data_IF_814241431764
#
_entry.id   IF_814241431764
#
_cell.length_a   1.000
_cell.length_b   1.000
_cell.length_c   1.000
_cell.angle_alpha   90.00
_cell.angle_beta   90.00
_cell.angle_gamma   90.00
#
_symmetry.space_group_name_H-M   'P 1'
#
loop_
_entity.id
_entity.type
_entity.pdbx_description
1 polymer ?
#
# COMPACT_ATOMS: atom_id res chain seq x y z
N UNK A 1 -35.98 -1.55 -5.93
CA UNK A 1 -35.89 -1.74 -4.56
C UNK A 1 -34.30 -2.25 -4.64
N UNK A 2 -33.58 -1.21 -5.03
CA UNK A 2 -31.97 -1.35 -4.44
C UNK A 2 -31.19 -1.20 -2.74
N UNK A 3 -31.21 -2.54 -1.99
CA UNK A 3 -31.58 -2.40 -0.85
C UNK A 3 -30.00 -2.04 -0.27
N UNK A 4 -29.61 -1.25 0.43
CA UNK A 4 -28.32 -0.61 0.37
C UNK A 4 -27.52 -1.49 1.61
N UNK A 5 -26.73 -2.22 1.27
CA UNK A 5 -26.27 -2.78 2.03
C UNK A 5 -25.42 -1.75 3.35
N UNK A 6 -25.79 -1.30 4.28
CA UNK A 6 -25.31 -0.86 5.85
C UNK A 6 -23.54 -1.01 5.64
N UNK A 7 -23.10 0.06 5.49
CA UNK A 7 -21.45 0.02 5.79
C UNK A 7 -21.11 -0.79 7.38
N UNK A 8 -20.43 -1.70 7.16
CA UNK A 8 -19.96 -2.08 9.07
C UNK A 8 -19.11 -1.09 9.17
N UNK A 9 -18.80 -0.01 9.97
CA UNK A 9 -17.89 0.69 10.42
C UNK A 9 -16.84 -0.44 10.47
N UNK A 10 -15.75 -0.18 10.30
CA UNK A 10 -14.13 -0.80 10.35
C UNK A 10 -13.69 0.31 11.47
N UNK A 11 -14.11 -0.20 13.03
CA UNK A 11 -13.36 0.61 14.19
C UNK A 11 -11.65 0.72 13.72
N UNK A 12 -10.81 1.83 13.23
CA UNK A 12 -9.23 1.68 12.91
C UNK A 12 -8.77 2.35 14.56
N UNK A 13 -8.04 1.08 15.29
CA UNK A 13 -7.19 1.56 16.18
C UNK A 13 -6.36 2.74 16.02
N UNK A 14 -6.25 4.17 17.24
CA UNK A 14 -5.34 4.93 17.24
C UNK A 14 -4.20 4.64 17.25
N UNK A 15 -3.23 5.61 16.95
CA UNK A 15 -1.43 5.75 17.17
C UNK A 15 -2.03 6.29 18.72
N UNK A 16 -0.93 5.67 19.50
CA UNK A 16 -0.40 6.26 21.12
C UNK A 16 1.00 7.58 20.34
N UNK A 17 -0.29 8.51 20.87
CA UNK A 17 1.24 9.74 20.96
C UNK A 17 2.35 9.29 22.13
N UNK A 18 3.47 9.41 22.08
CA UNK A 18 4.61 9.79 23.16
C UNK A 18 5.02 11.27 22.77
N UNK A 19 4.69 11.54 24.17
CA UNK A 19 5.02 13.04 23.83
C UNK A 19 6.11 13.03 25.01
N UNK A 20 7.24 13.39 24.98
CA UNK A 20 8.84 13.69 25.22
C UNK A 20 9.42 15.18 25.24
N UNK A 21 9.20 15.89 26.02
CA UNK A 21 9.39 17.43 26.33
C UNK A 21 11.05 17.12 26.91
N UNK A 22 12.01 17.93 26.54
CA UNK A 22 12.93 18.78 27.27
C UNK A 22 13.90 17.89 27.39
N UNK A 23 15.15 18.98 27.14
CA UNK A 23 16.72 18.29 27.39
C UNK A 23 17.56 19.02 26.50
N UNK A 24 17.67 20.77 25.95
CA UNK A 24 18.33 21.23 26.53
C UNK A 24 19.94 21.43 26.12
N UNK A 25 20.54 22.81 25.67
CA UNK A 25 21.92 23.57 25.83
C UNK A 25 22.82 23.18 24.32
N UNK A 26 22.59 24.58 23.25
CA UNK A 26 23.71 25.15 22.33
C UNK A 26 24.99 24.22 22.61
N UNK A 27 25.82 24.02 21.80
CA UNK A 27 27.54 24.43 21.72
C UNK A 27 27.69 24.83 19.76
N UNK A 28 28.10 26.12 19.96
CA UNK A 28 28.49 26.77 18.66
C UNK A 28 29.88 26.13 19.20
N UNK A 29 30.73 25.72 17.50
CA UNK A 29 31.78 25.75 17.09
C UNK A 29 32.30 24.92 15.57
N UNK A 30 32.00 25.70 14.94
CA UNK A 30 32.76 25.81 13.31
C UNK A 30 33.02 24.39 12.63
N UNK A 31 33.09 24.32 11.23
CA UNK A 31 33.55 23.53 10.07
C UNK A 31 34.77 23.41 9.54
N UNK A 32 34.98 22.37 9.56
CA UNK A 32 36.30 22.23 9.00
C UNK A 32 36.45 21.86 7.90
N UNK A 33 36.79 22.57 6.56
CA UNK A 33 37.20 22.39 5.44
C UNK A 33 38.00 21.71 5.23
N UNK A 34 37.70 20.32 4.14
CA UNK A 34 38.70 19.83 3.67
C UNK A 34 38.42 18.70 2.37
N UNK A 35 38.85 18.51 1.01
CA UNK A 35 38.38 18.27 0.18
C UNK A 35 39.08 16.83 0.12
N UNK A 36 38.00 16.09 -0.20
CA UNK A 36 38.23 14.25 -0.97
C UNK A 36 39.44 13.30 -0.53
N UNK A 37 38.89 12.47 0.10
CA UNK A 37 39.41 11.04 -0.40
C UNK A 37 38.33 9.83 0.31
N UNK A 38 37.86 9.32 -0.79
CA UNK A 38 36.67 8.31 -0.80
C UNK A 38 37.26 6.75 -0.31
N UNK A 39 37.18 6.22 0.95
CA UNK A 39 36.90 4.44 1.55
C UNK A 39 35.58 4.51 1.67
N UNK A 40 35.44 3.75 0.86
CA UNK A 40 34.24 2.49 0.64
C UNK A 40 33.51 2.10 2.31
N UNK A 41 32.27 2.91 2.20
CA UNK A 41 30.89 1.92 2.83
C UNK A 41 30.24 0.80 2.40
N UNK A 42 29.87 -0.21 2.99
CA UNK A 42 29.09 -0.93 1.94
C UNK A 42 27.63 -0.59 2.16
N UNK A 43 27.07 -0.43 0.86
CA UNK A 43 25.97 -0.49 0.22
C UNK A 43 25.45 -1.60 -0.25
N UNK A 44 25.49 -2.34 1.11
CA UNK A 44 24.75 -3.92 0.52
C UNK A 44 23.23 -3.87 0.14
N UNK A 45 23.10 -3.79 -0.93
CA UNK A 45 22.04 -4.69 -1.21
C UNK A 45 20.92 -4.91 -0.63
N UNK A 46 19.40 -4.14 -1.12
CA UNK A 46 18.28 -4.47 -0.69
C UNK A 46 17.39 -4.17 -2.22
N UNK A 47 17.52 -4.34 -3.27
CA UNK A 47 16.58 -4.29 -4.57
C UNK A 47 16.83 -5.28 -5.31
N UNK A 48 16.30 -6.13 -4.80
CA UNK A 48 15.79 -8.07 -5.86
C UNK A 48 14.30 -7.80 -5.55
N UNK A 49 13.46 -6.78 -6.99
CA UNK A 49 12.13 -6.96 -6.98
C UNK A 49 12.29 -7.91 -7.72
N UNK A 50 11.93 -8.81 -7.19
CA UNK A 50 11.71 -10.21 -8.52
C UNK A 50 10.57 -10.10 -9.18
N UNK A 51 10.37 -10.54 -10.29
CA UNK A 51 9.32 -9.97 -10.88
C UNK A 51 7.96 -10.95 -10.44
N UNK A 52 7.10 -10.41 -10.23
CA UNK A 52 5.87 -10.63 -9.20
C UNK A 52 5.41 -11.44 -10.42
N UNK A 53 5.84 -12.69 -10.32
CA UNK A 53 5.29 -13.96 -11.06
C UNK A 53 3.84 -13.87 -10.79
N UNK A 54 2.66 -13.69 -11.80
CA UNK A 54 1.36 -14.25 -11.43
C UNK A 54 0.86 -14.10 -10.59
N UNK A 55 0.77 -12.76 -9.89
CA UNK A 55 -0.23 -12.59 -8.55
C UNK A 55 -1.48 -12.18 -9.27
N UNK A 56 -2.42 -13.37 -8.85
CA UNK A 56 -3.27 -14.01 -9.74
C UNK A 56 -4.78 -12.09 -9.19
N UNK A 57 -5.01 -12.03 -10.62
CA UNK A 57 -6.04 -10.60 -10.80
C UNK A 57 -7.09 -10.89 -9.84
N UNK A 58 -7.30 -9.85 -8.60
CA UNK A 58 -8.49 -9.61 -7.28
C UNK A 58 -9.51 -9.04 -8.00
N UNK A 59 -10.54 -9.81 -8.15
CA UNK A 59 -12.05 -8.98 -8.34
C UNK A 59 -12.90 -8.80 -7.16
N UNK A 60 -13.83 -7.34 -6.96
CA UNK A 60 -14.49 -7.48 -6.33
C UNK A 60 -15.93 -7.36 -6.70
N UNK A 61 -16.60 -8.04 -5.98
CA UNK A 61 -17.98 -8.24 -5.89
C UNK A 61 -18.50 -6.71 -6.00
N UNK A 62 -19.86 -6.36 -7.05
CA UNK A 62 -20.74 -5.44 -6.88
C UNK A 62 -21.60 -5.05 -6.29
N UNK A 63 -22.23 -6.22 -5.64
CA UNK A 63 -23.52 -6.12 -4.43
C UNK A 63 -22.60 -6.50 -2.93
N UNK A 64 -21.83 -7.39 -2.67
CA UNK A 64 -21.27 -7.80 -1.65
C UNK A 64 -19.83 -7.23 -1.11
N UNK A 65 -19.29 -6.64 -1.95
CA UNK A 65 -18.03 -5.90 -1.82
C UNK A 65 -16.87 -6.69 -1.64
N UNK A 66 -17.31 -8.23 -1.53
CA UNK A 66 -15.67 -9.09 -1.17
C UNK A 66 -14.73 -9.60 -2.79
N UNK A 67 -13.96 -9.26 -2.20
CA UNK A 67 -12.59 -10.11 -2.96
C UNK A 67 -12.73 -11.44 -3.52
N UNK A 68 -12.77 -11.76 -4.67
CA UNK A 68 -12.82 -12.85 -5.13
C UNK A 68 -11.69 -13.09 -6.14
N UNK A 69 -10.78 -14.10 -5.66
CA UNK A 69 -9.52 -14.85 -6.73
C UNK A 69 -10.38 -15.65 -7.79
N UNK A 70 -10.22 -15.36 -9.05
CA UNK A 70 -11.46 -15.93 -9.68
C UNK A 70 -10.15 -16.98 -10.98
N UNK A 71 -10.30 -17.94 -11.43
CA UNK A 71 -9.36 -18.77 -12.40
C UNK A 71 -9.30 -18.57 -13.41
N UNK A 72 -8.86 -18.43 -14.84
CA UNK A 72 -9.59 -17.75 -15.94
C UNK A 72 -10.09 -19.23 -17.08
N UNK A 73 -10.69 -20.30 -16.23
CA UNK A 73 -11.37 -20.93 -16.87
C UNK A 73 -12.93 -21.57 -16.04
N UNK A 74 -12.87 -20.77 -14.68
CA UNK A 74 -13.84 -20.95 -13.74
C UNK A 74 -14.89 -19.86 -14.44
N UNK A 75 -16.36 -20.08 -14.57
CA UNK A 75 -17.21 -19.33 -14.53
C UNK A 75 -17.11 -18.03 -13.40
N UNK A 76 -17.67 -16.53 -13.99
CA UNK A 76 -17.35 -15.89 -13.40
C UNK A 76 -18.43 -15.93 -12.31
N UNK A 77 -18.57 -16.24 -10.95
CA UNK A 77 -19.33 -16.19 -10.10
C UNK A 77 -18.82 -15.57 -9.06
N UNK A 78 -19.04 -15.25 -8.11
CA UNK A 78 -19.43 -14.48 -6.76
C UNK A 78 -19.23 -15.60 -5.50
N UNK A 79 -18.64 -15.94 -4.98
CA UNK A 79 -18.79 -17.22 -4.36
C UNK A 79 -19.37 -17.64 -3.05
N UNK A 80 -20.17 -16.24 -2.38
CA UNK A 80 -20.83 -15.71 -1.21
C UNK A 80 -22.33 -15.11 -1.40
N UNK A 81 -22.42 -14.90 -2.80
CA UNK A 81 -23.28 -14.32 -3.01
C UNK A 81 -24.14 -14.47 -4.88
N UNK A 82 -23.67 -15.85 -5.32
CA UNK A 82 -23.67 -15.76 -6.49
C UNK A 82 -23.73 -14.95 -7.72
N UNK A 83 -23.63 -13.63 -7.38
CA UNK A 83 -24.07 -12.79 -7.93
C UNK A 83 -22.61 -12.94 -9.41
N UNK A 84 -23.08 -12.41 -10.95
CA UNK A 84 -22.00 -12.56 -11.98
C UNK A 84 -21.36 -11.31 -11.94
N UNK A 85 -21.50 -10.31 -11.39
CA UNK A 85 -20.85 -8.81 -11.91
C UNK A 85 -19.78 -8.77 -10.89
N UNK A 86 -18.39 -9.14 -11.31
CA UNK A 86 -17.45 -8.23 -10.66
C UNK A 86 -16.36 -7.18 -10.86
N UNK A 87 -15.90 -6.27 -10.08
CA UNK A 87 -14.84 -5.23 -10.55
C UNK A 87 -13.30 -5.86 -10.68
N UNK A 88 -12.74 -5.57 -11.20
CA UNK A 88 -11.46 -5.22 -11.36
C UNK A 88 -10.81 -4.55 -10.12
N UNK A 89 -9.70 -5.48 -9.15
CA UNK A 89 -9.40 -4.48 -8.02
C UNK A 89 -8.35 -3.31 -8.46
N UNK A 90 -8.23 -2.00 -7.34
CA UNK A 90 -7.30 -1.20 -8.08
C UNK A 90 -5.99 -1.52 -7.92
N UNK A 91 -4.82 -1.21 -8.74
CA UNK A 91 -3.82 -1.61 -8.49
C UNK A 91 -3.15 -0.69 -7.40
N UNK A 92 -2.50 -1.22 -6.91
CA UNK A 92 -1.52 -0.35 -5.88
C UNK A 92 -0.42 0.65 -6.33
N UNK A 93 -0.35 0.75 -7.67
CA UNK A 93 0.99 1.45 -8.20
C UNK A 93 0.44 2.73 -8.45
N UNK A 94 1.58 3.88 -7.97
CA UNK A 94 0.78 5.05 -8.45
C UNK A 94 0.51 5.15 -10.08
N UNK A 95 0.07 6.19 -10.45
CA UNK A 95 -0.72 6.62 -11.80
C UNK A 95 -0.32 8.12 -11.52
N UNK A 96 0.09 8.97 -12.60
CA UNK A 96 0.79 10.40 -13.05
C UNK A 96 -0.55 10.66 -13.72
N UNK A 97 -1.42 11.83 -13.54
CA UNK A 97 -1.99 12.23 -14.66
C UNK A 97 -1.36 13.69 -14.53
N UNK A 98 -1.53 14.25 -16.04
CA UNK A 98 -0.95 15.31 -15.85
C UNK A 98 -2.66 16.55 -16.12
N UNK A 99 -2.17 17.85 -15.67
CA UNK A 99 -3.92 18.42 -15.59
C UNK A 99 -3.55 18.78 -17.18
N UNK A 100 -5.28 18.82 -17.64
CA UNK A 100 -5.51 19.30 -18.84
C UNK A 100 -7.15 19.24 -18.81
#
# INVERSE_FOLDING_TARGET
SYRGHRRRSVSFPAPRRAAGLLGLQRAMSQPPVTMGSATQSALAQQGAEAPRLSQGVKYMCGECGFENTLKPQEPIQCRSCGYRVLYKMRTNRMVQFLAR
#
